data_IF_790778895918
#
_entry.id   IF_790778895918
#
_cell.length_a   1.000
_cell.length_b   1.000
_cell.length_c   1.000
_cell.angle_alpha   90.00
_cell.angle_beta   90.00
_cell.angle_gamma   90.00
#
_symmetry.space_group_name_H-M   'P 1'
#
loop_
_entity.id
_entity.type
_entity.pdbx_description
1 polymer ?
#
# COMPACT_ATOMS: atom_id res chain seq x y z
N UNK A 1 9.01 0.23 4.92
CA UNK A 1 8.15 0.21 5.19
C UNK A 1 7.23 1.05 6.47
N UNK A 2 6.11 1.49 6.41
CA UNK A 2 5.14 2.04 7.38
C UNK A 2 4.76 1.22 8.05
N UNK A 3 4.38 1.74 9.67
CA UNK A 3 3.52 0.67 10.47
C UNK A 3 2.38 1.07 10.42
N UNK A 4 1.35 -0.38 10.05
CA UNK A 4 -0.01 -0.29 10.16
C UNK A 4 -0.40 0.56 11.85
N UNK A 5 -1.89 0.72 11.34
CA UNK A 5 -2.57 1.06 12.71
C UNK A 5 -2.48 0.21 14.11
N UNK A 6 -2.63 0.28 14.83
CA UNK A 6 -2.38 -0.23 16.00
C UNK A 6 -3.78 -0.32 16.55
N UNK A 7 -4.40 0.92 16.74
CA UNK A 7 -5.82 0.83 17.20
C UNK A 7 -6.70 1.49 16.35
N UNK A 8 -8.15 1.36 16.21
CA UNK A 8 -9.44 2.02 16.04
C UNK A 8 -9.07 3.35 15.58
N UNK A 9 -8.36 4.41 16.39
CA UNK A 9 -8.13 5.78 16.37
C UNK A 9 -6.77 5.94 15.51
N UNK A 10 -6.16 5.05 15.22
CA UNK A 10 -4.81 5.57 14.81
C UNK A 10 -4.75 5.38 13.38
N UNK A 11 -4.45 6.41 12.74
CA UNK A 11 -3.47 6.16 11.23
C UNK A 11 -2.70 5.30 11.00
N UNK A 12 -2.24 4.77 9.66
CA UNK A 12 -1.22 4.15 9.72
C UNK A 12 -0.45 4.85 9.52
N UNK A 13 1.23 4.89 9.17
CA UNK A 13 2.57 5.66 9.69
C UNK A 13 2.84 5.88 7.75
N UNK A 14 3.10 6.82 7.28
CA UNK A 14 3.62 6.91 5.76
C UNK A 14 4.79 5.88 5.93
N UNK A 15 4.98 5.30 4.78
CA UNK A 15 6.43 4.58 4.64
C UNK A 15 7.76 5.95 4.12
N UNK A 16 8.57 5.30 4.83
CA UNK A 16 10.12 6.05 4.86
C UNK A 16 10.24 6.49 2.85
N UNK A 17 10.91 7.02 2.96
CA UNK A 17 11.49 6.91 1.05
C UNK A 17 12.89 5.97 1.21
N UNK A 18 13.10 5.94 -0.26
CA UNK A 18 14.30 5.34 -0.69
C UNK A 18 14.83 6.21 -1.63
N UNK A 19 16.28 6.49 -1.17
CA UNK A 19 16.55 7.82 -1.59
C UNK A 19 17.83 6.88 -2.61
N UNK A 20 19.19 6.72 -3.34
CA UNK A 20 19.70 6.69 -4.10
C UNK A 20 20.33 7.88 -4.89
N UNK A 21 21.89 8.18 -3.97
CA UNK A 21 22.42 9.65 -4.49
C UNK A 21 21.43 11.05 -4.76
N UNK A 22 20.68 11.23 -5.54
CA UNK A 22 19.78 12.15 -6.50
C UNK A 22 18.06 11.80 -6.55
N UNK A 23 18.06 10.58 -6.97
CA UNK A 23 16.71 10.02 -6.35
C UNK A 23 16.34 9.51 -5.83
N UNK A 24 14.87 10.07 -5.37
CA UNK A 24 13.98 10.02 -4.38
C UNK A 24 12.73 9.55 -4.73
N UNK A 25 12.67 8.12 -3.79
CA UNK A 25 10.90 7.38 -4.10
C UNK A 25 10.65 7.79 -2.93
N UNK A 26 9.19 8.33 -3.02
CA UNK A 26 8.80 8.53 -1.65
C UNK A 26 8.30 7.31 -1.38
N UNK A 27 8.13 6.96 0.01
CA UNK A 27 7.33 6.07 0.78
C UNK A 27 5.39 6.28 0.59
N UNK A 28 5.10 5.14 0.78
CA UNK A 28 3.54 4.92 0.42
C UNK A 28 3.20 5.70 1.44
N UNK A 29 1.70 6.46 1.09
CA UNK A 29 0.22 6.95 2.02
C UNK A 29 0.03 5.77 3.30
N UNK A 30 0.13 6.26 4.74
CA UNK A 30 -0.98 5.67 5.37
C UNK A 30 -2.16 5.63 5.07
N UNK A 31 -2.78 4.32 5.35
CA UNK A 31 -4.24 4.37 5.70
C UNK A 31 -4.89 4.78 6.56
N UNK A 32 -6.32 5.59 6.04
CA UNK A 32 -7.29 6.35 7.41
C UNK A 32 -7.91 5.11 8.58
N UNK A 33 -7.91 5.92 9.64
CA UNK A 33 -8.43 5.40 10.49
C UNK A 33 -9.78 4.96 10.57
N UNK A 34 -10.75 4.43 11.46
CA UNK A 34 -11.84 3.62 11.32
C UNK A 34 -12.98 4.79 12.21
N UNK A 35 -12.23 5.18 13.42
CA UNK A 35 -13.47 6.42 13.78
C UNK A 35 -13.49 7.86 13.61
N UNK A 36 -12.86 8.41 12.17
CA UNK A 36 -13.01 9.72 12.02
C UNK A 36 -13.06 9.51 10.33
N UNK A 37 -13.65 10.41 9.96
CA UNK A 37 -13.89 10.52 8.54
C UNK A 37 -12.50 11.26 8.03
N UNK A 38 -11.90 10.30 8.01
CA UNK A 38 -10.33 10.73 7.81
C UNK A 38 -9.57 10.07 6.48
N UNK A 39 -9.08 10.91 5.49
CA UNK A 39 -8.79 10.65 4.09
C UNK A 39 -7.63 9.82 4.52
N UNK A 40 -7.14 8.91 3.35
CA UNK A 40 -5.79 8.30 3.06
C UNK A 40 -5.17 9.12 2.91
N UNK A 41 -3.67 8.95 3.66
CA UNK A 41 -2.61 10.15 3.54
C UNK A 41 -1.65 10.00 2.21
N UNK A 42 -1.49 11.08 1.80
CA UNK A 42 -0.69 10.69 0.19
C UNK A 42 0.63 11.06 0.66
N UNK A 43 1.08 9.80 -0.24
CA UNK A 43 2.58 9.25 -0.70
C UNK A 43 3.41 9.18 -2.32
N UNK A 44 3.76 8.39 -2.28
CA UNK A 44 4.59 7.80 -3.36
C UNK A 44 3.10 6.94 -4.48
N UNK A 45 2.41 6.05 -3.47
CA UNK A 45 1.39 5.77 -3.68
C UNK A 45 0.65 5.92 -2.43
N UNK A 46 -0.79 6.24 -2.36
CA UNK A 46 -1.89 7.03 -1.49
C UNK A 46 -2.64 5.70 -0.61
N UNK A 47 -2.78 5.81 0.38
CA UNK A 47 -3.37 5.11 1.79
C UNK A 47 -4.83 5.25 1.15
N UNK A 48 -5.64 3.99 1.29
CA UNK A 48 -6.85 4.09 1.22
C UNK A 48 -7.67 4.94 2.35
N UNK A 49 -8.90 4.76 2.18
CA UNK A 49 -9.62 5.57 3.43
C UNK A 49 -10.75 4.15 4.43
N UNK A 50 -11.63 4.52 5.10
CA UNK A 50 -12.55 3.70 6.15
C UNK A 50 -13.58 4.22 5.77
N UNK A 51 -14.43 3.50 6.34
CA UNK A 51 -15.91 3.32 5.64
C UNK A 51 -17.03 4.80 6.19
N UNK A 52 -16.36 5.48 6.81
CA UNK A 52 -17.21 6.59 7.74
C UNK A 52 -17.46 8.01 7.17
N UNK A 53 -18.02 7.77 5.95
CA UNK A 53 -18.65 8.97 5.18
C UNK A 53 -17.91 9.24 3.95
N UNK A 54 -17.93 10.43 2.96
CA UNK A 54 -17.88 10.79 1.70
C UNK A 54 -15.88 10.98 2.01
N UNK A 55 -14.83 9.82 2.33
CA UNK A 55 -13.35 10.19 2.27
C UNK A 55 -12.94 10.02 1.56
N UNK A 56 -11.90 10.45 0.42
CA UNK A 56 -11.07 10.74 -0.29
C UNK A 56 -9.74 9.43 -0.08
N UNK A 57 -9.40 8.83 -0.89
CA UNK A 57 -7.84 8.09 -0.70
C UNK A 57 -6.70 9.05 -0.89
N UNK A 58 -6.10 8.79 -0.46
CA UNK A 58 -4.51 9.46 -0.31
C UNK A 58 -4.41 9.73 -1.70
N UNK A 59 -3.91 11.34 -1.93
CA UNK A 59 -3.06 11.08 -3.58
C UNK A 59 -2.01 10.10 -3.78
N UNK A 60 -1.68 9.78 -4.71
CA UNK A 60 -0.62 9.43 -5.30
C UNK A 60 0.49 10.69 -6.07
N UNK A 61 1.86 9.92 -5.77
CA UNK A 61 2.58 11.01 -6.13
C UNK A 61 2.57 10.66 -7.89
N UNK A 62 2.65 11.81 -8.63
CA UNK A 62 3.03 11.91 -10.19
C UNK A 62 4.27 11.15 -10.62
N UNK A 63 4.20 9.99 -11.45
CA UNK A 63 5.22 9.40 -11.87
C UNK A 63 5.76 8.03 -10.46
N UNK A 64 5.31 7.89 -9.57
CA UNK A 64 5.45 7.40 -8.52
C UNK A 64 4.13 6.37 -8.57
N UNK A 65 2.89 6.73 -8.52
CA UNK A 65 2.05 6.14 -7.90
C UNK A 65 0.91 6.08 -7.88
N UNK A 66 -0.52 6.23 -7.54
CA UNK A 66 -1.72 6.29 -7.70
C UNK A 66 -2.67 6.24 -6.60
N UNK A 67 -3.37 7.19 -6.78
CA UNK A 67 -4.13 7.09 -5.29
C UNK A 67 -4.99 6.18 -4.67
N UNK A 68 -4.96 6.02 -3.65
CA UNK A 68 -6.08 5.26 -2.95
C UNK A 68 -7.23 4.97 -3.41
N UNK A 69 -8.59 4.30 -3.14
CA UNK A 69 -9.32 4.33 -2.94
C UNK A 69 -10.39 4.95 -2.04
N UNK A 70 -11.50 5.62 -2.55
CA UNK A 70 -12.01 6.71 -1.57
C UNK A 70 -13.47 5.78 -1.15
N UNK A 71 -13.76 6.20 0.43
CA UNK A 71 -14.76 5.78 0.90
C UNK A 71 -16.06 5.56 0.48
N UNK A 72 -17.00 4.63 0.24
CA UNK A 72 -18.00 4.59 0.31
C UNK A 72 -19.32 5.67 1.14
N UNK A 73 -20.38 5.47 0.79
CA UNK A 73 -21.23 6.33 1.99
C UNK A 73 -22.18 5.51 2.87
N UNK A 74 -22.02 5.73 4.00
CA UNK A 74 -22.46 4.84 4.94
C UNK A 74 -23.93 4.21 4.43
N UNK A 75 -24.82 3.04 5.13
CA UNK A 75 -24.66 2.38 6.36
C UNK A 75 -23.31 1.10 6.40
N UNK A 76 -22.70 0.40 5.92
CA UNK A 76 -21.83 -0.89 5.52
C UNK A 76 -20.35 -0.14 5.82
N UNK A 77 -19.59 -1.17 6.60
CA UNK A 77 -18.66 -0.84 6.92
C UNK A 77 -17.47 -1.46 6.24
N UNK A 78 -16.49 -1.06 5.17
CA UNK A 78 -15.49 -1.65 4.38
C UNK A 78 -14.69 -0.52 4.30
N UNK A 79 -13.54 -0.87 3.99
CA UNK A 79 -12.19 -0.12 3.83
C UNK A 79 -12.16 -0.08 2.32
N UNK A 80 -11.30 0.70 2.08
CA UNK A 80 -10.71 0.87 0.40
C UNK A 80 -9.47 0.58 0.46
N UNK A 81 -8.96 0.21 -0.85
CA UNK A 81 -7.30 -0.55 -1.01
C UNK A 81 -6.71 0.88 -0.84
N UNK A 82 -5.34 0.93 -0.97
CA UNK A 82 -4.41 1.29 -1.14
C UNK A 82 -3.90 1.56 -2.45
N UNK A 83 -3.16 2.76 -2.98
CA UNK A 83 -2.70 2.66 -4.20
C UNK A 83 -1.41 2.28 -4.60
N UNK A 84 -1.39 1.55 -5.86
CA UNK A 84 -0.19 0.69 -6.32
C UNK A 84 0.46 1.80 -7.25
N UNK A 85 1.60 1.07 -7.57
CA UNK A 85 2.39 2.33 -8.92
C UNK A 85 1.56 1.94 -10.38
N UNK A 86 1.37 0.75 -10.14
CA UNK A 86 0.67 0.71 -11.78
C UNK A 86 -1.20 1.02 -11.69
N UNK A 87 -1.68 0.97 -10.69
CA UNK A 87 -3.08 1.47 -10.62
C UNK A 87 -3.71 1.58 -9.11
N UNK A 88 -4.94 2.62 -9.75
CA UNK A 88 -5.40 3.06 -8.18
C UNK A 88 -5.94 2.00 -6.81
N UNK A 89 -6.29 2.18 -5.95
CA UNK A 89 -7.08 1.57 -4.95
C UNK A 89 -8.31 1.63 -5.38
N UNK A 90 -8.70 0.51 -4.98
CA UNK A 90 -10.10 0.30 -6.09
C UNK A 90 -10.92 1.43 -4.79
N UNK A 91 -12.11 1.89 -5.21
CA UNK A 91 -13.15 2.73 -4.24
C UNK A 91 -14.24 1.58 -3.55
N UNK A 92 -14.58 1.98 -2.37
CA UNK A 92 -15.55 1.64 -1.39
C UNK A 92 -16.87 1.47 -2.59
N UNK A 93 -17.14 0.44 -2.41
CA UNK A 93 -18.80 0.35 -3.37
C UNK A 93 -19.91 -0.10 -1.97
N UNK A 94 -21.26 0.53 -2.14
CA UNK A 94 -22.00 0.75 -1.65
C UNK A 94 -22.97 -0.95 -2.50
N UNK A 95 -22.91 -2.35 -1.86
CA UNK A 95 -23.60 -3.70 -2.35
C UNK A 95 -24.08 -3.47 -1.10
N UNK A 96 -25.46 -3.52 -1.37
CA UNK A 96 -26.39 -4.06 -0.40
C UNK A 96 -26.05 -4.96 0.09
N UNK A 97 -25.75 -4.61 1.92
CA UNK A 97 -26.14 -5.56 3.03
C UNK A 97 -24.80 -6.25 3.49
N UNK A 98 -23.85 -6.43 2.63
CA UNK A 98 -22.81 -6.48 3.60
C UNK A 98 -21.11 -5.77 3.36
N UNK A 99 -20.63 -5.40 3.81
CA UNK A 99 -19.63 -4.27 3.86
C UNK A 99 -18.38 -5.20 3.13
N UNK A 100 -17.85 -5.05 1.77
CA UNK A 100 -17.08 -5.72 1.46
C UNK A 100 -15.53 -4.87 1.34
N UNK A 101 -14.28 -4.86 1.85
CA UNK A 101 -13.33 -4.49 2.07
C UNK A 101 -12.65 -4.57 0.23
N UNK A 102 -12.09 -3.33 -0.28
CA UNK A 102 -12.13 -3.47 -1.82
C UNK A 102 -10.56 -3.79 -1.81
N UNK A 103 -9.65 -4.17 -3.15
CA UNK A 103 -8.92 -4.54 -3.88
C UNK A 103 -7.65 -2.94 -3.23
N UNK A 104 -6.88 -3.13 -3.17
CA UNK A 104 -5.44 -2.54 -3.73
C UNK A 104 -5.28 -2.66 -4.98
N UNK A 105 -4.61 -1.74 -5.46
CA UNK A 105 -3.93 -1.07 -6.82
C UNK A 105 -2.55 -1.78 -7.31
N UNK A 106 -2.30 -2.33 -8.36
CA UNK A 106 -2.12 -3.10 -8.63
C UNK A 106 0.12 -2.36 -8.85
N UNK A 107 1.13 -3.29 -8.50
CA UNK A 107 2.20 -2.62 -8.79
C UNK A 107 2.42 -2.60 -10.02
N UNK A 108 3.62 -1.87 -10.08
CA UNK A 108 4.05 -1.86 -11.65
C UNK A 108 5.66 -2.66 -11.55
N UNK A 109 5.25 -3.98 -12.87
CA UNK A 109 5.93 -4.89 -13.41
C UNK A 109 7.49 -4.40 -13.94
N UNK A 110 8.55 -5.06 -13.36
CA UNK A 110 10.05 -4.88 -13.91
C UNK A 110 10.57 -6.34 -14.45
N UNK A 111 11.50 -5.71 -15.42
CA UNK A 111 12.46 -6.73 -15.94
C UNK A 111 13.67 -6.63 -15.79
N UNK A 112 14.16 -5.69 -14.41
CA UNK A 112 15.43 -5.46 -14.03
C UNK A 112 16.51 -6.27 -13.67
N UNK A 113 15.73 -7.42 -13.00
CA UNK A 113 16.31 -8.68 -12.83
C UNK A 113 16.31 -9.82 -13.90
N UNK A 114 15.73 -9.29 -15.18
CA UNK A 114 15.75 -10.59 -15.80
C UNK A 114 14.35 -11.35 -16.15
N UNK A 115 13.75 -10.89 -14.61
CA UNK A 115 12.14 -11.69 -14.62
C UNK A 115 11.34 -10.79 -14.33
N UNK A 116 10.17 -11.30 -15.13
CA UNK A 116 9.30 -10.01 -14.57
C UNK A 116 8.52 -10.30 -13.17
N UNK A 117 8.74 -9.07 -12.37
CA UNK A 117 8.68 -9.13 -10.60
C UNK A 117 7.93 -7.65 -10.70
N UNK A 118 6.64 -7.75 -10.01
CA UNK A 118 5.97 -6.63 -9.92
C UNK A 118 6.51 -6.02 -8.31
N UNK A 119 6.37 -4.64 -8.18
CA UNK A 119 6.91 -3.81 -7.44
C UNK A 119 5.98 -2.51 -7.23
N UNK A 120 5.24 -2.14 -5.71
CA UNK A 120 4.59 -1.21 -5.25
C UNK A 120 3.45 -1.45 -5.35
N UNK A 121 2.41 -2.74 -5.03
CA UNK A 121 1.13 -3.00 -4.93
C UNK A 121 0.81 -2.11 -3.75
N UNK A 122 -0.28 -2.13 -4.02
CA UNK A 122 -1.71 -1.08 -2.63
C UNK A 122 -1.83 -2.43 -1.61
N UNK A 123 -2.16 -2.28 -0.36
CA UNK A 123 -2.90 -3.01 0.39
C UNK A 123 -4.41 -2.95 0.09
N UNK A 124 -4.57 -4.30 0.33
CA UNK A 124 -6.36 -4.49 0.58
C UNK A 124 -6.63 -3.53 1.37
N UNK A 125 -8.28 -3.75 1.81
CA UNK A 125 -9.17 -2.80 2.22
C UNK A 125 -9.52 -3.67 3.49
N UNK A 126 -10.01 -3.50 4.79
CA UNK A 126 -10.31 -4.27 5.75
C UNK A 126 -11.89 -4.44 5.58
N UNK A 127 -11.91 -5.43 5.97
CA UNK A 127 -13.52 -5.97 6.05
C UNK A 127 -14.04 -6.88 7.14
N UNK A 128 -15.00 -7.07 7.63
CA UNK A 128 -15.56 -8.10 8.49
C UNK A 128 -16.72 -9.11 7.60
N UNK A 129 -16.20 -9.61 6.60
CA UNK A 129 -17.14 -10.35 6.20
C UNK A 129 -16.08 -11.61 5.21
N UNK A 130 -15.35 -10.72 4.53
CA UNK A 130 -13.73 -11.39 3.65
C UNK A 130 -12.84 -10.82 3.35
N UNK A 131 -11.97 -11.42 3.66
CA UNK A 131 -10.57 -10.95 3.36
C UNK A 131 -10.26 -10.95 1.78
N UNK A 132 -9.84 -9.36 1.55
CA UNK A 132 -9.40 -9.16 0.18
C UNK A 132 -8.15 -9.58 -0.43
N UNK A 133 -7.71 -9.74 -1.24
CA UNK A 133 -6.90 -10.31 -2.24
C UNK A 133 -5.56 -9.87 -1.75
N UNK A 134 -4.36 -10.02 -1.70
CA UNK A 134 -3.21 -8.77 -2.07
C UNK A 134 -2.90 -8.78 -3.90
N UNK A 135 -3.02 -6.92 -4.11
CA UNK A 135 -2.52 -6.90 -5.17
C UNK A 135 -1.05 -7.14 -5.80
N UNK A 136 -0.83 -7.37 -7.03
CA UNK A 136 0.71 -7.55 -7.87
C UNK A 136 1.40 -6.65 -7.12
N UNK A 137 2.80 -7.22 -6.94
CA UNK A 137 3.94 -6.17 -6.32
C UNK A 137 3.82 -6.15 -4.65
N UNK A 138 3.11 -7.50 -4.05
CA UNK A 138 3.53 -7.63 -2.84
C UNK A 138 2.66 -6.85 -1.84
N UNK A 139 1.35 -6.29 -2.16
CA UNK A 139 0.14 -5.95 -0.94
C UNK A 139 -0.53 -6.68 -0.34
N UNK A 140 -0.21 -6.06 0.92
CA UNK A 140 -0.75 -7.21 1.97
C UNK A 140 -1.91 -7.35 2.08
N UNK A 141 -3.03 -8.34 2.47
CA UNK A 141 -4.07 -8.69 2.28
C UNK A 141 -5.38 -7.92 3.11
N UNK A 142 -6.31 -6.53 3.02
CA UNK A 142 -7.14 -6.91 3.70
C UNK A 142 -8.07 -8.08 4.59
N UNK A 143 -7.57 -8.08 6.18
CA UNK A 143 -7.99 -8.78 6.76
C UNK A 143 -9.79 -8.82 7.19
N UNK A 144 -10.38 -9.95 7.70
CA UNK A 144 -11.47 -9.82 8.25
C UNK A 144 -11.05 -9.70 10.38
N UNK A 145 -10.20 -10.19 10.64
CA UNK A 145 -9.16 -9.48 11.60
C UNK A 145 -8.13 -8.68 11.15
N UNK A 146 -7.15 -8.93 11.82
CA UNK A 146 -5.69 -8.35 11.55
C UNK A 146 -5.38 -8.30 10.23
N UNK A 147 -4.94 -6.92 9.27
CA UNK A 147 -4.74 -6.77 7.58
C UNK A 147 -3.20 -7.08 7.72
N UNK A 148 -3.02 -7.70 6.91
CA UNK A 148 -1.43 -9.04 6.06
C UNK A 148 -0.67 -7.52 5.90
N UNK A 149 1.02 -7.93 6.63
CA UNK A 149 1.91 -6.91 5.86
C UNK A 149 2.07 -6.95 4.39
N UNK A 150 2.41 -5.76 4.15
CA UNK A 150 3.05 -5.29 2.45
C UNK A 150 4.56 -6.99 2.66
N UNK A 151 4.52 -7.22 1.60
CA UNK A 151 6.21 -8.37 0.95
C UNK A 151 7.41 -7.40 1.31
N UNK A 152 7.84 -7.91 2.09
CA UNK A 152 9.46 -7.18 2.32
C UNK A 152 10.28 -7.57 0.75
N UNK A 153 10.93 -6.41 0.17
CA UNK A 153 11.50 -6.06 -1.12
C UNK A 153 10.89 -5.66 -1.86
N UNK A 154 9.27 -5.05 -1.62
CA UNK A 154 8.84 -5.29 -2.76
C UNK A 154 8.24 -3.37 -2.92
N UNK A 155 7.97 -2.73 -1.32
CA UNK A 155 7.53 -1.86 -1.39
C UNK A 155 6.22 -2.02 -1.24
N UNK A 156 5.18 -3.15 -1.13
CA UNK A 156 3.85 -2.89 -1.02
C UNK A 156 3.78 -2.62 0.35
N UNK A 157 2.08 -1.92 0.02
CA UNK A 157 1.38 -1.62 1.03
C UNK A 157 1.04 -2.74 1.73
N UNK A 158 0.66 -2.32 3.45
CA UNK A 158 0.19 -3.11 4.21
C UNK A 158 -1.80 -2.77 3.87
N UNK A 159 -2.35 -4.02 4.01
CA UNK A 159 -3.68 -4.01 4.60
C UNK A 159 -4.48 -3.52 5.58
N UNK A 160 -5.85 -3.16 5.49
CA UNK A 160 -6.92 -2.77 6.50
C UNK A 160 -7.36 -3.82 7.63
N UNK A 161 -7.15 -3.54 8.64
CA UNK A 161 -8.04 -5.00 9.49
C UNK A 161 -9.61 -4.69 9.47
N UNK A 162 -9.96 -5.60 9.74
CA UNK A 162 -11.34 -5.46 9.38
C UNK A 162 -12.32 -5.21 10.43
N UNK A 163 -12.05 -5.36 11.66
CA UNK A 163 -12.90 -5.08 13.03
C UNK A 163 -12.28 -4.10 13.74
N UNK A 164 -12.89 -3.55 15.15
CA UNK A 164 -13.31 -2.68 15.94
C UNK A 164 -11.54 -2.48 16.15
N UNK A 165 -10.87 -3.39 17.00
CA UNK A 165 -9.91 -3.44 17.78
C UNK A 165 -8.55 -4.03 16.77
N UNK A 166 -9.15 -4.41 15.38
CA UNK A 166 -8.03 -5.01 14.42
C UNK A 166 -7.06 -3.76 14.16
N UNK A 167 -5.77 -4.66 14.03
CA UNK A 167 -4.50 -3.94 13.52
C UNK A 167 -4.23 -3.70 12.17
N UNK A 168 -4.05 -2.64 11.56
CA UNK A 168 -3.72 -2.63 9.86
C UNK A 168 -2.45 -3.21 9.72
N UNK A 169 -1.76 -3.85 8.83
CA UNK A 169 -0.56 -4.81 8.26
C UNK A 169 0.25 -3.48 8.07
N UNK A 170 1.43 -3.29 8.40
CA UNK A 170 2.53 -3.06 8.24
C UNK A 170 3.23 -2.83 6.50
N UNK A 171 3.43 -1.84 6.08
CA UNK A 171 3.81 -1.98 4.51
C UNK A 171 5.23 -2.49 4.57
N UNK A 172 5.84 -3.63 2.99
CA UNK A 172 6.60 -3.62 3.29
C UNK A 172 8.15 -2.83 2.88
N UNK A 173 9.00 -3.06 3.43
CA UNK A 173 10.43 -3.09 2.83
C UNK A 173 10.37 -2.37 1.33
N UNK A 174 10.90 -1.12 0.97
CA UNK A 174 11.51 -0.94 -0.39
C UNK A 174 12.25 -1.64 -0.90
N UNK A 175 12.83 -1.53 -1.81
CA UNK A 175 13.96 -2.10 -2.52
C UNK A 175 14.45 -1.06 -3.63
N UNK A 176 16.33 -1.02 -3.59
CA UNK A 176 17.01 -0.53 -4.66
C UNK A 176 17.51 -1.16 -5.98
N UNK A 177 17.53 -1.58 -6.68
CA UNK A 177 18.19 -2.01 -7.37
C UNK A 177 18.95 -1.77 -8.78
N UNK A 178 20.13 -2.07 -8.85
CA UNK A 178 21.05 -1.45 -9.75
C UNK A 178 21.44 -2.14 -10.82
N UNK A 179 21.39 -2.01 -12.14
CA UNK A 179 21.91 -3.39 -13.58
C UNK A 179 22.32 -2.32 -13.81
N UNK A 180 23.88 -2.92 -14.50
CA UNK A 180 25.12 -2.49 -15.20
C UNK A 180 25.53 -3.20 -16.08
N UNK A 181 26.09 -2.90 -17.29
CA UNK A 181 26.44 -3.99 -18.21
C UNK A 181 28.24 -4.56 -17.71
N UNK A 182 28.39 -5.68 -17.56
CA UNK A 182 29.52 -6.34 -16.99
C UNK A 182 30.74 -6.01 -17.74
N UNK A 183 30.66 -5.39 -18.88
CA UNK A 183 32.40 -4.67 -19.56
C UNK A 183 32.48 -3.46 -18.19
N UNK A 184 31.60 -2.71 -17.49
CA UNK A 184 32.09 -1.74 -16.40
C UNK A 184 32.26 -2.20 -15.56
N UNK A 185 32.65 -3.30 -14.86
CA UNK A 185 32.63 -3.95 -13.75
C UNK A 185 33.97 -3.24 -13.30
N UNK A 186 34.83 -3.04 -13.92
CA UNK A 186 36.34 -2.72 -13.43
C UNK A 186 36.14 -1.28 -12.99
N UNK A 187 35.34 -1.14 -13.68
CA UNK A 187 34.85 0.60 -13.01
C UNK A 187 34.56 0.76 -10.75
N UNK A 188 33.83 -0.08 -11.15
CA UNK A 188 32.96 0.16 -9.74
C UNK A 188 34.29 -0.40 -8.22
N UNK A 189 34.18 0.55 -7.41
CA UNK A 189 34.41 -0.21 -6.44
C UNK A 189 33.67 -0.20 -5.49
N UNK A 190 33.51 -1.76 -4.75
CA UNK A 190 32.41 -1.71 -3.73
C UNK A 190 32.65 -1.53 -2.37
N UNK A 191 32.60 -0.54 -1.46
CA UNK A 191 32.74 -0.29 -0.05
C UNK A 191 31.76 -1.20 0.92
N UNK A 192 30.70 -1.80 0.40
CA UNK A 192 29.72 -2.25 1.78
C UNK A 192 29.94 -3.48 1.30
N UNK A 193 28.99 -4.60 2.68
CA UNK A 193 29.30 -6.19 2.05
C UNK A 193 27.80 -6.06 1.23
N UNK A 194 28.26 -6.79 0.28
CA UNK A 194 27.12 -7.30 -0.85
C UNK A 194 26.15 -8.55 -0.31
N UNK A 195 25.29 -8.31 0.28
CA UNK A 195 24.20 -9.87 0.85
C UNK A 195 23.27 -9.83 0.06
#
# INVERSE_FOLDING_TARGET
>A
GGNGATTQNSLGVNGSDSVLSSITSLGGGGGASRTYTSSGATGGSGGGTNYQGPSTGGAGTLNQGYAGGGGGSSPYQFGAGGGGAAAAGTDGTNNSGAGYGTAGGDGLASLITGTSVYYGGGGGGGNIVTATGPSLGGGGIGGTSAGGSGTFNTGGGGGGGGNTNDNGGSGGSGVVILRYPTADLPYFTTTGTLN
#
